data_IF_807531246530
#
_entry.id   IF_807531246530
#
_cell.length_a   1.000
_cell.length_b   1.000
_cell.length_c   1.000
_cell.angle_alpha   90.00
_cell.angle_beta   90.00
_cell.angle_gamma   90.00
#
_symmetry.space_group_name_H-M   'P 1'
#
loop_
_entity.id
_entity.type
_entity.pdbx_description
1 polymer ?
#
# COMPACT_ATOMS: atom_id res chain seq x y z
N UNK A 1 84.54 -22.78 -20.13
CA UNK A 1 84.11 -24.25 -20.59
C UNK A 1 85.13 -25.31 -20.91
N UNK A 2 85.69 -25.77 -19.65
CA UNK A 2 86.40 -26.67 -20.26
C UNK A 2 85.82 -28.14 -21.08
N UNK A 3 86.49 -28.03 -22.09
CA UNK A 3 86.10 -29.63 -22.91
C UNK A 3 86.75 -30.68 -22.45
N UNK A 4 86.01 -31.53 -21.51
CA UNK A 4 86.78 -32.86 -21.27
C UNK A 4 87.27 -33.94 -22.39
N UNK A 5 87.88 -34.05 -23.01
CA UNK A 5 87.90 -35.25 -24.06
C UNK A 5 88.43 -36.59 -23.59
N UNK A 6 87.31 -37.18 -23.60
CA UNK A 6 87.27 -39.04 -23.00
C UNK A 6 88.71 -39.55 -24.03
N UNK A 7 88.98 -39.28 -25.03
CA UNK A 7 89.76 -39.83 -25.94
C UNK A 7 91.09 -39.59 -25.62
N UNK A 8 91.45 -38.40 -25.16
CA UNK A 8 92.87 -37.98 -24.66
C UNK A 8 93.35 -38.87 -23.53
N UNK A 9 92.35 -39.63 -22.63
CA UNK A 9 92.36 -40.32 -21.21
C UNK A 9 92.58 -41.67 -21.74
N UNK A 10 92.43 -42.24 -22.86
CA UNK A 10 92.65 -43.40 -23.76
C UNK A 10 93.71 -43.18 -24.34
N UNK A 11 94.25 -42.61 -24.62
CA UNK A 11 95.94 -41.91 -25.64
C UNK A 11 96.81 -42.32 -24.66
N UNK A 12 96.45 -41.64 -22.88
CA UNK A 12 97.30 -42.13 -22.51
C UNK A 12 97.68 -42.68 -21.27
N UNK A 13 96.69 -43.45 -21.52
CA UNK A 13 96.53 -44.46 -20.99
C UNK A 13 97.27 -46.29 -21.64
N UNK A 14 96.88 -45.85 -22.92
CA UNK A 14 97.65 -46.76 -24.08
C UNK A 14 99.00 -46.55 -23.74
N UNK A 15 99.61 -45.73 -23.79
CA UNK A 15 101.07 -45.40 -23.93
C UNK A 15 101.79 -45.99 -22.89
N UNK A 16 101.16 -46.19 -21.68
CA UNK A 16 102.27 -46.65 -20.33
C UNK A 16 102.46 -48.41 -21.15
N UNK A 17 100.89 -48.61 -21.74
CA UNK A 17 100.69 -49.98 -21.45
C UNK A 17 101.60 -50.91 -22.53
N UNK A 18 101.82 -49.93 -23.66
CA UNK A 18 102.96 -50.19 -25.15
C UNK A 18 104.60 -50.30 -23.92
N UNK A 19 104.86 -49.54 -23.42
CA UNK A 19 105.71 -49.16 -23.26
C UNK A 19 106.36 -50.17 -21.58
N UNK A 20 105.11 -50.73 -20.95
CA UNK A 20 105.23 -51.68 -20.24
C UNK A 20 105.28 -53.34 -20.63
N UNK A 21 104.56 -53.22 -22.03
CA UNK A 21 105.13 -54.82 -22.45
C UNK A 21 106.16 -54.93 -22.91
N UNK A 22 107.00 -53.74 -22.91
CA UNK A 22 108.52 -54.11 -23.55
C UNK A 22 109.30 -54.45 -22.21
N UNK A 23 108.81 -53.52 -21.02
CA UNK A 23 109.48 -54.17 -19.65
C UNK A 23 108.89 -55.49 -19.10
N UNK A 24 107.47 -55.49 -19.28
CA UNK A 24 107.36 -57.25 -18.98
C UNK A 24 108.45 -58.04 -19.87
N UNK A 25 108.89 -57.89 -21.06
CA UNK A 25 109.26 -58.92 -21.40
C UNK A 25 110.84 -58.71 -20.83
N UNK A 26 111.25 -58.09 -20.58
CA UNK A 26 112.59 -57.79 -19.54
C UNK A 26 112.82 -58.59 -18.32
N UNK A 27 111.60 -58.49 -17.72
CA UNK A 27 111.53 -59.05 -16.51
C UNK A 27 110.92 -60.60 -16.12
N UNK A 28 111.53 -61.63 -16.85
CA UNK A 28 111.63 -62.79 -17.26
C UNK A 28 112.77 -62.63 -16.53
N UNK A 29 112.90 -63.35 -15.08
CA UNK A 29 113.60 -63.67 -14.11
C UNK A 29 113.19 -63.58 -12.37
N UNK A 30 112.68 -64.42 -11.71
CA UNK A 30 112.25 -64.27 -10.42
C UNK A 30 110.97 -64.06 -9.91
N UNK A 31 110.05 -64.45 -9.66
CA UNK A 31 109.09 -64.63 -8.68
C UNK A 31 107.40 -64.36 -8.98
N UNK A 32 106.65 -65.55 -9.16
CA UNK A 32 105.39 -65.58 -9.69
C UNK A 32 104.55 -64.54 -9.37
N UNK A 33 105.04 -64.43 -7.70
CA UNK A 33 103.55 -63.74 -7.08
C UNK A 33 103.92 -62.22 -7.15
N UNK A 34 104.87 -61.79 -8.07
CA UNK A 34 104.81 -60.05 -8.40
C UNK A 34 103.88 -59.87 -9.55
N UNK A 35 103.98 -60.75 -10.55
CA UNK A 35 102.67 -60.67 -11.78
C UNK A 35 101.91 -60.32 -11.64
N UNK A 36 100.88 -61.22 -10.16
CA UNK A 36 99.55 -61.14 -10.02
C UNK A 36 99.55 -59.94 -9.28
N UNK A 37 100.38 -59.53 -8.42
CA UNK A 37 99.82 -58.08 -7.55
C UNK A 37 100.06 -56.52 -8.93
N UNK A 38 100.81 -57.12 -10.08
CA UNK A 38 101.02 -55.93 -10.84
C UNK A 38 99.14 -55.87 -11.64
N UNK A 39 99.38 -57.14 -12.43
CA UNK A 39 97.87 -57.19 -13.37
C UNK A 39 96.80 -56.58 -12.07
N UNK A 40 96.87 -56.90 -10.99
CA UNK A 40 95.86 -56.60 -9.69
C UNK A 40 95.80 -55.01 -9.73
N UNK A 41 96.94 -54.50 -9.64
CA UNK A 41 96.75 -52.53 -9.87
C UNK A 41 96.34 -52.67 -11.05
N UNK A 42 96.75 -52.64 -12.20
CA UNK A 42 96.06 -52.85 -13.31
C UNK A 42 94.21 -52.78 -13.46
N UNK A 43 94.29 -53.43 -13.20
CA UNK A 43 92.70 -53.39 -12.76
C UNK A 43 92.46 -52.55 -11.74
N UNK A 44 92.50 -52.58 -10.87
CA UNK A 44 92.17 -51.55 -9.92
C UNK A 44 92.33 -50.06 -10.47
N UNK A 45 93.41 -49.80 -11.18
CA UNK A 45 93.97 -48.43 -12.22
C UNK A 45 92.77 -48.45 -13.18
N UNK A 46 92.59 -49.43 -14.02
CA UNK A 46 91.46 -49.10 -14.71
C UNK A 46 89.83 -49.35 -14.55
N UNK A 47 89.72 -49.65 -13.40
CA UNK A 47 88.54 -49.55 -12.19
C UNK A 47 88.10 -47.96 -11.65
N UNK A 48 89.22 -47.66 -11.54
CA UNK A 48 89.28 -46.36 -10.84
C UNK A 48 88.99 -45.14 -11.99
N UNK A 49 89.98 -45.55 -13.12
CA UNK A 49 89.39 -45.09 -14.65
C UNK A 49 87.89 -44.74 -15.17
N UNK A 50 87.49 -45.97 -15.02
CA UNK A 50 85.93 -46.27 -15.09
C UNK A 50 85.25 -45.28 -13.97
N UNK A 51 85.55 -45.28 -12.79
CA UNK A 51 84.69 -44.61 -11.35
C UNK A 51 84.93 -43.01 -12.38
N UNK A 52 86.05 -42.84 -12.53
CA UNK A 52 86.41 -41.09 -12.65
C UNK A 52 85.47 -40.62 -14.17
N UNK A 53 84.92 -41.60 -14.98
CA UNK A 53 84.40 -41.06 -15.87
C UNK A 53 82.88 -41.29 -15.55
N UNK A 54 82.71 -42.43 -14.78
CA UNK A 54 81.25 -42.07 -14.56
C UNK A 54 80.55 -41.08 -13.54
N UNK A 55 81.65 -40.96 -12.47
CA UNK A 55 81.69 -39.43 -11.85
C UNK A 55 81.39 -38.04 -12.72
N UNK A 56 82.18 -37.96 -13.58
CA UNK A 56 81.95 -36.72 -14.26
C UNK A 56 80.62 -36.90 -15.09
N UNK A 57 80.50 -37.90 -15.65
CA UNK A 57 78.87 -37.88 -16.40
C UNK A 57 77.60 -37.47 -15.59
N UNK A 58 78.04 -38.20 -14.03
CA UNK A 58 76.98 -37.83 -13.58
C UNK A 58 77.04 -36.36 -12.83
N UNK A 59 78.47 -35.69 -12.81
CA UNK A 59 78.13 -34.59 -12.66
C UNK A 59 77.61 -33.43 -13.33
N UNK A 60 78.07 -33.96 -14.56
CA UNK A 60 77.30 -32.91 -15.51
C UNK A 60 75.79 -33.04 -15.80
N UNK A 61 75.40 -34.48 -15.72
CA UNK A 61 73.68 -34.50 -15.13
C UNK A 61 73.38 -33.90 -13.87
N UNK A 62 74.10 -33.64 -12.88
CA UNK A 62 73.52 -32.95 -11.93
C UNK A 62 73.34 -31.09 -12.17
N UNK A 63 74.77 -30.89 -13.06
CA UNK A 63 74.59 -29.71 -13.64
C UNK A 63 73.39 -29.11 -14.30
N UNK A 64 72.99 -30.01 -15.29
CA UNK A 64 71.90 -29.97 -16.20
C UNK A 64 70.70 -29.20 -15.90
N UNK A 65 70.62 -30.50 -14.28
CA UNK A 65 69.38 -30.78 -14.00
C UNK A 65 69.55 -29.28 -12.89
N UNK A 66 70.54 -28.72 -12.29
CA UNK A 66 70.84 -27.84 -11.48
C UNK A 66 70.21 -26.34 -12.21
N UNK A 67 71.24 -26.13 -13.65
CA UNK A 67 70.80 -25.40 -14.67
C UNK A 67 68.78 -25.26 -14.67
N UNK A 68 68.79 -26.19 -15.10
CA UNK A 68 67.21 -26.30 -15.47
C UNK A 68 66.25 -26.01 -14.28
N UNK A 69 66.32 -26.52 -13.07
CA UNK A 69 65.74 -25.41 -11.98
C UNK A 69 65.82 -24.38 -11.89
N UNK A 70 67.24 -24.08 -12.15
CA UNK A 70 67.26 -22.11 -12.05
C UNK A 70 66.38 -21.52 -13.44
N UNK A 71 66.21 -22.20 -14.38
CA UNK A 71 65.79 -21.73 -15.30
C UNK A 71 64.44 -21.31 -14.66
N UNK A 72 63.78 -22.99 -14.54
CA UNK A 72 62.42 -22.60 -14.17
C UNK A 72 62.16 -22.09 -13.21
N UNK A 73 62.68 -21.96 -12.40
CA UNK A 73 62.77 -20.85 -10.92
C UNK A 73 62.63 -19.24 -11.15
N UNK A 74 63.50 -19.52 -12.01
CA UNK A 74 63.01 -17.68 -13.28
C UNK A 74 62.21 -17.59 -13.68
N UNK A 75 61.24 -18.63 -14.49
CA UNK A 75 60.18 -18.49 -15.27
C UNK A 75 58.75 -18.32 -14.50
N UNK A 76 58.56 -18.99 -13.39
CA UNK A 76 57.88 -19.07 -12.24
C UNK A 76 57.54 -18.09 -11.69
N UNK A 77 59.00 -17.38 -11.21
CA UNK A 77 58.83 -15.80 -10.65
C UNK A 77 58.12 -15.17 -11.61
N UNK A 78 58.80 -15.39 -12.59
CA UNK A 78 58.23 -14.27 -13.72
C UNK A 78 56.62 -14.41 -13.70
N UNK A 79 56.40 -15.68 -14.44
CA UNK A 79 54.88 -15.64 -14.10
C UNK A 79 54.23 -15.20 -12.67
N UNK A 80 54.62 -15.83 -11.59
CA UNK A 80 53.72 -15.21 -10.44
C UNK A 80 53.75 -13.67 -10.36
N UNK A 81 54.61 -12.92 -11.16
CA UNK A 81 54.55 -11.61 -10.82
C UNK A 81 53.62 -11.10 -11.67
N UNK A 82 53.71 -11.88 -12.78
CA UNK A 82 52.61 -11.60 -13.91
C UNK A 82 51.16 -11.64 -13.74
N UNK A 83 50.74 -12.56 -13.20
CA UNK A 83 49.68 -13.65 -12.40
C UNK A 83 49.05 -12.19 -11.01
N UNK A 84 49.98 -12.21 -10.49
CA UNK A 84 50.14 -11.24 -9.49
C UNK A 84 49.52 -9.68 -9.79
N UNK A 85 49.69 -9.46 -10.82
CA UNK A 85 49.50 -8.08 -11.18
C UNK A 85 48.35 -7.75 -12.30
N UNK A 86 47.89 -8.84 -12.62
CA UNK A 86 46.76 -9.07 -13.58
C UNK A 86 45.49 -9.34 -12.46
N UNK A 87 45.59 -10.06 -10.81
CA UNK A 87 45.26 -9.98 -10.04
C UNK A 87 44.31 -8.50 -9.18
N UNK A 88 46.09 -8.03 -9.13
CA UNK A 88 46.04 -6.51 -8.80
C UNK A 88 44.97 -5.80 -9.52
N UNK A 89 45.17 -5.58 -10.86
CA UNK A 89 44.84 -5.08 -11.91
C UNK A 89 43.01 -5.41 -12.11
N UNK A 90 42.17 -6.43 -11.36
CA UNK A 90 41.05 -6.84 -11.61
C UNK A 90 40.06 -5.91 -10.83
N UNK A 91 39.02 -5.31 -11.71
CA UNK A 91 37.94 -4.21 -10.55
C UNK A 91 37.48 -4.65 -9.95
N UNK A 92 37.21 -6.15 -9.25
CA UNK A 92 36.72 -6.38 -7.93
C UNK A 92 37.77 -7.04 -7.11
N UNK A 93 39.26 -6.43 -7.20
CA UNK A 93 40.22 -6.45 -6.24
C UNK A 93 40.92 -4.92 -6.06
N UNK A 94 40.08 -4.06 -6.50
CA UNK A 94 40.14 -2.33 -6.52
C UNK A 94 39.28 -2.40 -5.34
N UNK A 95 40.43 -1.25 -4.47
CA UNK A 95 39.52 -0.68 -2.87
C UNK A 95 38.24 -0.03 -3.38
N UNK A 96 38.83 1.15 -4.51
CA UNK A 96 37.48 2.21 -5.13
C UNK A 96 36.30 1.12 -5.29
N UNK A 97 36.26 0.16 -5.76
CA UNK A 97 35.16 -0.66 -6.46
C UNK A 97 34.31 -1.14 -5.10
N UNK A 98 35.12 -1.49 -3.55
CA UNK A 98 34.12 -2.14 -2.94
C UNK A 98 33.71 -1.21 -2.20
N UNK A 99 34.61 0.34 -2.37
CA UNK A 99 34.07 1.17 -1.34
C UNK A 99 32.65 1.57 -2.01
N UNK A 100 32.86 1.83 -3.51
CA UNK A 100 31.20 2.41 -4.13
C UNK A 100 30.41 1.45 -3.82
N UNK A 101 30.70 -0.09 -4.07
CA UNK A 101 29.18 -1.38 -3.69
C UNK A 101 28.85 -1.17 -2.33
N UNK A 102 29.70 -0.80 -1.55
CA UNK A 102 29.43 -0.87 0.22
C UNK A 102 28.42 0.04 0.49
N UNK A 103 28.87 1.76 -0.03
CA UNK A 103 28.32 2.83 -0.08
C UNK A 103 26.65 2.77 -0.85
N UNK A 104 26.94 2.11 -2.32
CA UNK A 104 25.72 1.94 -2.69
C UNK A 104 24.19 0.93 -1.89
N UNK A 105 25.47 0.03 -1.12
CA UNK A 105 24.44 -1.01 -0.27
C UNK A 105 23.50 -0.46 0.57
N UNK A 106 24.92 0.24 1.57
CA UNK A 106 24.20 1.20 2.90
C UNK A 106 22.98 2.08 2.53
N UNK A 107 23.25 3.28 1.16
CA UNK A 107 22.61 4.16 0.08
C UNK A 107 20.78 2.83 0.01
N UNK A 108 20.89 1.80 -0.87
CA UNK A 108 19.48 0.66 -1.06
C UNK A 108 19.25 0.15 0.41
N UNK A 109 19.68 -0.37 1.57
CA UNK A 109 19.26 -0.47 2.54
C UNK A 109 18.65 0.66 3.03
N UNK A 110 19.07 1.70 3.27
CA UNK A 110 18.27 2.91 3.87
C UNK A 110 16.78 3.37 2.93
N UNK A 111 17.20 3.08 1.38
CA UNK A 111 16.09 3.62 0.54
C UNK A 111 14.64 2.13 0.86
N UNK A 112 15.32 1.07 0.86
CA UNK A 112 13.99 -0.02 1.26
C UNK A 112 14.06 0.14 2.41
N UNK A 113 14.19 0.37 3.97
CA UNK A 113 13.61 0.54 5.04
C UNK A 113 12.57 1.93 4.81
N UNK A 114 12.57 2.87 4.43
CA UNK A 114 11.85 3.93 4.24
C UNK A 114 10.81 3.56 3.31
N UNK A 115 10.92 3.21 1.84
CA UNK A 115 10.06 2.36 1.08
C UNK A 115 8.98 1.14 2.16
N UNK A 116 9.14 0.37 3.06
CA UNK A 116 9.06 -0.39 3.61
C UNK A 116 7.61 0.09 4.50
N UNK A 117 8.55 1.41 5.23
CA UNK A 117 7.99 2.05 5.96
C UNK A 117 6.40 2.93 5.20
N UNK A 118 6.76 3.57 3.96
CA UNK A 118 5.76 3.87 3.33
C UNK A 118 4.41 3.27 2.96
N UNK A 119 4.67 1.79 2.64
CA UNK A 119 3.90 0.31 2.20
C UNK A 119 3.39 0.52 3.18
N UNK A 120 3.37 0.54 4.58
CA UNK A 120 3.11 -0.02 5.82
C UNK A 120 1.82 1.09 6.06
N UNK A 121 2.55 2.34 5.99
CA UNK A 121 1.28 3.74 6.23
C UNK A 121 0.11 3.39 4.76
N UNK A 122 0.75 2.96 3.88
CA UNK A 122 -0.47 3.04 2.76
C UNK A 122 -1.49 1.41 2.79
N UNK A 123 -0.82 0.57 3.31
CA UNK A 123 -1.55 -0.66 3.89
C UNK A 123 -2.72 -0.35 5.31
N UNK A 124 -1.93 0.70 5.93
CA UNK A 124 -2.61 1.20 7.41
C UNK A 124 -3.91 1.81 7.09
N UNK A 125 -3.42 3.42 5.71
CA UNK A 125 -4.51 3.78 5.39
C UNK A 125 -5.41 2.87 4.25
N UNK A 126 -5.46 2.01 3.81
CA UNK A 126 -6.10 1.22 3.54
C UNK A 126 -7.44 0.69 4.38
N UNK A 127 -6.67 0.11 5.51
CA UNK A 127 -7.91 -0.26 7.01
C UNK A 127 -8.82 0.85 7.01
N UNK A 128 -8.10 1.81 7.59
CA UNK A 128 -9.23 2.99 7.68
C UNK A 128 -9.84 3.43 7.02
N UNK A 129 -9.32 3.75 5.35
CA UNK A 129 -10.24 3.83 4.51
C UNK A 129 -11.49 3.09 4.24
N UNK A 130 -11.31 1.77 4.31
CA UNK A 130 -12.43 0.68 4.10
C UNK A 130 -12.58 0.25 5.69
N UNK A 131 -12.69 0.81 6.37
CA UNK A 131 -12.76 0.56 7.80
C UNK A 131 -12.82 -1.29 8.07
N UNK A 132 -12.03 -2.26 7.24
CA UNK A 132 -12.11 -3.14 7.37
C UNK A 132 -10.53 -3.97 7.49
N UNK A 133 -10.46 -4.76 8.09
CA UNK A 133 -9.19 -5.52 8.52
C UNK A 133 -8.79 -6.06 7.08
N UNK A 134 -7.63 -5.68 7.18
CA UNK A 134 -7.25 -6.53 5.19
C UNK A 134 -7.04 -7.82 5.74
N UNK A 135 -6.78 -8.19 6.50
CA UNK A 135 -6.85 -9.69 7.42
C UNK A 135 -7.93 -10.45 7.08
N UNK A 136 -8.77 -10.12 6.72
CA UNK A 136 -10.36 -10.93 6.96
C UNK A 136 -10.24 -11.21 5.07
N UNK A 137 -9.14 -10.40 4.23
CA UNK A 137 -9.28 -11.01 3.16
C UNK A 137 -7.69 -11.07 2.81
N UNK A 138 -7.46 -12.16 3.71
CA UNK A 138 -5.95 -13.06 3.65
C UNK A 138 -4.62 -11.79 3.18
N UNK A 139 -4.59 -10.47 3.53
CA UNK A 139 -3.67 -9.29 3.32
C UNK A 139 -3.36 -9.28 4.74
N UNK A 140 -2.28 -9.36 5.04
CA UNK A 140 -1.19 -8.97 6.40
C UNK A 140 -0.84 -7.87 6.40
N UNK A 141 -0.43 -7.05 7.03
CA UNK A 141 0.08 -5.67 6.86
C UNK A 141 1.43 -6.01 7.77
N UNK A 142 1.54 -7.41 8.15
CA UNK A 142 3.02 -7.33 9.25
C UNK A 142 4.09 -7.77 8.02
N UNK A 143 3.41 -8.77 6.73
CA UNK A 143 4.19 -9.03 5.78
C UNK A 143 5.12 -8.59 5.54
N UNK A 144 5.09 -6.85 5.34
CA UNK A 144 5.97 -6.11 4.67
C UNK A 144 7.18 -5.73 5.58
N UNK A 145 7.27 -6.76 7.10
CA UNK A 145 8.22 -6.80 7.69
C UNK A 145 9.28 -8.20 7.62
N UNK A 146 8.63 -8.59 6.81
CA UNK A 146 9.42 -9.51 6.25
C UNK A 146 9.97 -9.23 4.43
N UNK A 147 9.85 -8.24 4.23
CA UNK A 147 10.16 -7.78 2.71
C UNK A 147 12.07 -8.04 2.97
N UNK A 148 12.62 -8.26 1.85
CA UNK A 148 14.14 -7.86 2.00
C UNK A 148 14.66 -7.45 0.91
N UNK A 149 13.66 -7.23 -0.46
CA UNK A 149 13.91 -6.79 -1.99
C UNK A 149 13.31 -5.78 -2.09
N UNK A 150 13.19 -4.87 -2.74
CA UNK A 150 12.70 -4.00 -3.79
C UNK A 150 11.41 -5.11 -4.64
N UNK A 151 11.97 -5.91 -5.07
CA UNK A 151 10.38 -6.65 -5.42
C UNK A 151 9.53 -7.48 -4.15
N UNK A 152 9.86 -7.56 -3.15
CA UNK A 152 9.12 -8.07 -1.99
C UNK A 152 8.09 -6.88 -1.59
N UNK A 153 8.48 -5.40 -1.47
CA UNK A 153 8.07 -4.30 -1.02
C UNK A 153 6.68 -4.43 -2.24
N UNK A 154 7.07 -4.47 -3.62
CA UNK A 154 6.51 -4.13 -4.94
C UNK A 154 5.22 -5.07 -4.88
N UNK A 155 5.33 -6.54 -4.67
CA UNK A 155 4.71 -7.93 -4.81
C UNK A 155 3.56 -7.51 -3.14
N UNK A 156 3.87 -6.56 -2.45
CA UNK A 156 3.23 -6.54 -0.87
C UNK A 156 2.44 -5.26 -1.56
N UNK A 157 2.64 -4.44 -2.10
CA UNK A 157 1.20 -3.40 -2.49
C UNK A 157 1.18 -4.02 -3.90
N UNK A 158 1.34 -5.16 -4.66
CA UNK A 158 0.27 -5.51 -5.82
C UNK A 158 -1.06 -6.52 -4.73
N UNK A 159 -0.03 -6.90 -4.06
CA UNK A 159 -0.79 -7.35 -3.42
C UNK A 159 -2.55 -6.88 -2.02
N UNK A 160 -1.90 -6.12 -1.99
CA UNK A 160 -2.48 -4.93 -1.02
C UNK A 160 -3.62 -3.98 -2.29
N UNK A 161 -2.91 -4.05 -3.47
CA UNK A 161 -4.05 -3.37 -4.60
C UNK A 161 -4.97 -4.49 -4.77
N UNK A 162 -4.91 -5.44 -5.00
CA UNK A 162 -5.96 -6.86 -5.46
C UNK A 162 -7.00 -6.75 -3.92
N UNK A 163 -6.27 -7.11 -2.71
CA UNK A 163 -6.66 -6.86 -1.73
C UNK A 163 -8.19 -5.97 -1.42
N UNK A 164 -7.87 -4.70 -1.99
CA UNK A 164 -8.31 -3.60 -1.74
C UNK A 164 -9.89 -3.92 -3.23
N UNK A 165 -8.84 -4.43 -4.25
CA UNK A 165 -10.26 -3.85 -4.96
C UNK A 165 -11.33 -4.72 -5.06
N UNK A 166 -10.87 -6.39 -4.60
CA UNK A 166 -11.52 -7.43 -4.61
C UNK A 166 -12.55 -7.65 -3.07
N UNK A 167 -12.18 -5.83 -2.36
CA UNK A 167 -13.22 -5.72 -1.02
C UNK A 167 -14.92 -5.84 -1.89
N UNK A 168 -15.58 -6.46 -1.51
CA UNK A 168 -17.20 -5.94 -2.04
C UNK A 168 -17.58 -4.44 -1.68
N UNK A 169 -18.36 -4.53 -2.56
CA UNK A 169 -18.44 -2.38 -2.28
C UNK A 169 -17.47 -2.22 -2.51
N UNK A 170 -16.55 -1.48 -2.44
CA UNK A 170 -14.79 -1.16 -2.68
C UNK A 170 -15.43 0.52 -3.12
N UNK A 171 -14.48 1.40 -2.77
CA UNK A 171 -14.84 3.15 -3.40
C UNK A 171 -15.53 3.02 -4.45
N UNK A 172 -15.22 2.41 -5.48
CA UNK A 172 -15.78 2.71 -6.80
C UNK A 172 -16.70 2.10 -7.17
N UNK A 173 -17.70 1.10 -6.05
CA UNK A 173 -19.15 0.81 -6.07
C UNK A 173 -19.90 2.01 -5.48
N UNK A 174 -19.00 2.75 -4.64
CA UNK A 174 -19.68 3.90 -3.46
C UNK A 174 -19.65 5.06 -5.12
N UNK A 175 -18.82 4.86 -5.69
CA UNK A 175 -18.82 5.92 -6.81
C UNK A 175 -19.84 5.23 -7.80
N UNK A 176 -20.36 4.45 -7.96
CA UNK A 176 -21.48 4.23 -9.29
C UNK A 176 -22.54 3.80 -8.56
N UNK A 177 -22.90 3.51 -7.32
CA UNK A 177 -24.25 3.10 -6.74
C UNK A 177 -24.59 4.88 -5.99
N UNK A 178 -26.24 4.98 -6.43
CA UNK A 178 -27.04 6.14 -5.76
C UNK A 178 -27.85 5.47 -5.71
N UNK A 179 -28.54 6.50 -4.71
CA UNK A 179 -29.99 6.70 -4.58
C UNK A 179 -30.63 7.76 -3.90
N UNK A 180 -31.84 8.25 -4.39
CA UNK A 180 -32.35 9.20 -4.01
C UNK A 180 -33.49 8.80 -3.18
N UNK A 181 -32.90 9.91 -1.46
CA UNK A 181 -34.18 9.81 -0.57
C UNK A 181 -35.03 10.38 -0.31
N UNK A 182 -36.09 10.30 0.04
CA UNK A 182 -37.42 11.28 0.38
C UNK A 182 -37.72 10.88 1.91
N UNK A 183 -37.35 11.89 2.84
CA UNK A 183 -37.56 11.66 4.25
C UNK A 183 -38.56 12.74 4.56
N UNK A 184 -40.06 12.11 4.25
CA UNK A 184 -41.25 12.73 5.33
C UNK A 184 -41.44 13.08 6.69
N UNK A 185 -41.03 14.67 6.97
CA UNK A 185 -41.44 14.97 8.47
C UNK A 185 -42.06 14.37 9.02
N UNK A 186 -43.26 14.26 9.11
CA UNK A 186 -44.28 14.11 9.39
C UNK A 186 -44.55 11.96 9.43
N UNK A 187 -43.82 11.27 8.63
CA UNK A 187 -44.00 9.86 8.77
C UNK A 187 -42.65 9.46 9.01
N UNK A 188 -41.47 10.11 8.86
CA UNK A 188 -40.04 9.15 9.56
C UNK A 188 -39.55 9.93 10.37
N UNK A 189 -40.26 11.38 10.75
CA UNK A 189 -39.32 12.23 12.02
C UNK A 189 -40.28 12.12 12.83
N UNK A 190 -41.47 12.36 13.12
CA UNK A 190 -42.29 12.55 13.75
C UNK A 190 -43.52 11.03 14.42
N UNK A 191 -42.40 9.90 13.12
CA UNK A 191 -43.30 8.75 13.39
C UNK A 191 -44.81 8.55 13.38
N UNK A 192 -45.79 9.28 12.48
CA UNK A 192 -46.62 9.55 12.07
C UNK A 192 -47.24 8.69 11.50
N UNK A 193 -46.76 7.04 11.12
CA UNK A 193 -47.01 5.95 10.20
C UNK A 193 -47.91 5.94 10.08
N UNK A 194 -48.51 4.77 8.99
CA UNK A 194 -50.02 4.66 9.25
C UNK A 194 -50.46 3.34 10.25
N UNK A 195 -49.04 2.65 10.64
CA UNK A 195 -49.19 1.71 11.54
C UNK A 195 -49.17 1.94 13.17
N UNK A 196 -48.86 3.32 13.31
CA UNK A 196 -48.79 3.83 14.53
C UNK A 196 -50.45 4.38 14.72
N UNK A 197 -50.75 5.10 13.52
CA UNK A 197 -52.18 5.77 13.74
C UNK A 197 -53.26 4.76 13.86
N UNK A 198 -52.97 3.70 13.29
CA UNK A 198 -54.20 2.57 13.09
C UNK A 198 -54.39 1.51 14.58
N UNK A 199 -53.08 1.78 15.15
CA UNK A 199 -52.96 1.85 16.50
C UNK A 199 -53.03 1.93 17.52
N UNK A 200 -53.46 3.52 17.31
CA UNK A 200 -54.22 4.16 18.35
C UNK A 200 -56.10 4.69 17.73
N UNK A 201 -56.18 3.39 16.63
CA UNK A 201 -57.66 3.53 16.89
C UNK A 201 -58.35 4.66 15.66
N UNK A 202 -57.21 5.15 14.96
CA UNK A 202 -58.04 5.89 13.35
C UNK A 202 -58.48 4.80 12.47
N UNK A 203 -59.24 5.40 11.93
CA UNK A 203 -59.93 4.61 10.75
C UNK A 203 -59.12 4.70 9.59
N UNK A 204 -58.92 3.58 8.65
CA UNK A 204 -57.73 3.79 7.09
C UNK A 204 -58.56 5.49 6.14
N UNK A 205 -59.26 5.42 6.33
CA UNK A 205 -60.00 6.65 5.78
C UNK A 205 -59.71 7.99 5.96
N UNK A 206 -59.05 8.14 7.81
CA UNK A 206 -59.23 9.25 8.00
C UNK A 206 -57.39 9.47 8.74
N UNK A 207 -56.15 8.52 7.85
CA UNK A 207 -55.23 8.49 8.37
C UNK A 207 -54.61 9.87 7.52
N UNK A 208 -54.79 10.18 6.63
CA UNK A 208 -54.25 11.26 6.10
C UNK A 208 -54.68 12.49 6.72
N UNK A 209 -55.76 13.14 7.28
CA UNK A 209 -56.49 13.92 7.97
C UNK A 209 -56.05 14.00 9.02
N UNK A 210 -55.66 12.67 9.50
CA UNK A 210 -55.31 12.83 11.09
C UNK A 210 -53.26 13.21 11.37
N UNK A 211 -52.60 12.86 10.58
CA UNK A 211 -51.57 12.74 10.60
C UNK A 211 -51.34 14.10 10.33
N UNK A 212 -52.35 15.13 9.32
CA UNK A 212 -51.89 16.25 8.84
C UNK A 212 -52.14 17.52 9.90
N UNK A 213 -53.22 17.07 10.46
CA UNK A 213 -53.68 17.66 11.95
C UNK A 213 -52.53 17.25 12.86
N UNK A 214 -52.40 16.24 13.46
CA UNK A 214 -50.71 16.31 14.27
C UNK A 214 -49.95 16.99 13.41
N UNK A 215 -49.83 16.59 12.49
CA UNK A 215 -48.09 17.52 12.04
C UNK A 215 -48.57 19.10 12.25
N UNK A 216 -49.58 19.78 11.73
CA UNK A 216 -49.77 21.14 12.03
C UNK A 216 -49.95 21.60 13.32
N UNK A 217 -50.36 20.88 14.28
CA UNK A 217 -49.82 21.19 15.45
C UNK A 217 -48.44 21.35 16.25
N UNK A 218 -47.78 20.12 15.71
CA UNK A 218 -46.40 20.09 15.83
C UNK A 218 -45.91 21.46 15.49
N UNK A 219 -46.19 21.78 14.10
CA UNK A 219 -45.53 23.11 13.48
C UNK A 219 -46.49 24.33 14.15
N UNK A 220 -46.92 24.45 14.75
CA UNK A 220 -47.54 25.49 16.05
C UNK A 220 -46.47 25.39 16.62
N UNK A 221 -46.65 24.42 17.21
CA UNK A 221 -45.55 24.70 18.37
C UNK A 221 -43.93 24.64 18.03
N UNK A 222 -43.33 24.40 17.48
CA UNK A 222 -41.66 24.99 16.85
C UNK A 222 -42.09 26.04 15.63
N UNK A 223 -43.07 27.00 15.55
CA UNK A 223 -42.99 28.46 14.94
C UNK A 223 -42.69 29.47 15.87
N UNK A 224 -41.94 30.55 15.17
CA UNK A 224 -41.86 31.76 16.25
C UNK A 224 -41.56 32.68 15.20
N UNK A 225 -41.82 33.78 15.58
CA UNK A 225 -41.75 35.28 14.98
C UNK A 225 -40.04 35.28 14.59
N UNK A 226 -40.03 35.41 13.38
CA UNK A 226 -38.40 35.95 12.90
C UNK A 226 -38.13 37.14 13.16
N UNK A 227 -36.85 37.89 12.80
CA UNK A 227 -36.14 39.36 13.19
C UNK A 227 -37.03 39.85 12.37
N UNK A 228 -37.96 39.52 11.07
CA UNK A 228 -38.44 40.15 10.05
C UNK A 228 -40.19 40.27 10.55
N UNK A 229 -40.30 39.25 11.63
CA UNK A 229 -42.11 39.46 12.42
C UNK A 229 -42.84 38.57 11.52
N UNK A 230 -41.68 37.54 10.87
CA UNK A 230 -42.27 37.06 10.11
C UNK A 230 -42.49 34.92 10.19
N UNK A 231 -43.42 34.09 10.13
CA UNK A 231 -43.33 33.48 10.88
C UNK A 231 -42.12 32.34 10.59
N UNK A 232 -41.51 31.90 11.54
CA UNK A 232 -40.03 31.06 11.20
C UNK A 232 -40.32 29.49 11.68
N UNK A 233 -40.48 28.72 10.87
CA UNK A 233 -40.33 27.34 11.54
C UNK A 233 -38.79 26.83 11.88
N UNK A 234 -38.72 26.22 12.78
CA UNK A 234 -37.41 25.56 13.21
C UNK A 234 -37.40 23.85 14.07
N UNK A 235 -36.82 22.79 13.21
CA UNK A 235 -36.81 21.99 14.14
C UNK A 235 -35.70 21.08 14.09
N UNK A 236 -35.59 20.13 15.04
CA UNK A 236 -34.22 19.51 14.58
C UNK A 236 -34.59 18.03 15.03
N UNK A 237 -33.26 17.47 14.53
CA UNK A 237 -33.82 15.94 14.30
C UNK A 237 -32.58 15.12 14.02
N UNK A 238 -32.86 13.72 14.20
CA UNK A 238 -31.17 12.77 14.36
C UNK A 238 -31.35 12.23 13.47
N UNK A 239 -30.53 11.41 12.39
CA UNK A 239 -30.76 10.01 11.48
C UNK A 239 -29.70 9.32 11.75
N UNK A 240 -30.18 8.12 12.23
CA UNK A 240 -28.58 6.89 12.89
C UNK A 240 -28.80 6.22 11.24
N UNK A 241 -27.94 5.04 11.56
CA UNK A 241 -27.72 4.10 10.15
C UNK A 241 -27.85 2.59 11.41
N UNK A 242 -28.23 2.46 12.66
CA UNK A 242 -28.65 1.60 13.07
C UNK A 242 -29.88 0.70 12.87
N UNK A 243 -29.70 -0.40 12.63
CA UNK A 243 -31.21 -0.85 12.57
C UNK A 243 -32.59 -0.73 13.29
N UNK A 244 -33.30 -0.01 12.58
CA UNK A 244 -34.50 0.69 13.13
C UNK A 244 -34.36 2.02 13.18
N UNK A 245 -33.76 2.32 12.84
CA UNK A 245 -33.07 3.59 12.90
C UNK A 245 -33.50 4.27 11.90
N UNK A 246 -33.94 5.67 11.79
CA UNK A 246 -34.61 6.64 10.65
C UNK A 246 -34.11 6.24 8.68
N UNK A 247 -32.82 5.93 8.83
CA UNK A 247 -32.10 5.69 7.41
C UNK A 247 -32.63 4.67 7.11
N UNK A 248 -32.48 3.90 8.33
CA UNK A 248 -33.16 2.53 7.96
C UNK A 248 -34.89 2.10 7.44
N UNK A 249 -35.38 2.86 8.14
CA UNK A 249 -36.72 2.78 7.93
C UNK A 249 -37.10 3.46 5.95
N UNK A 250 -35.88 4.32 5.77
CA UNK A 250 -36.41 4.99 4.49
C UNK A 250 -35.79 4.22 2.89
N UNK A 251 -34.77 3.45 3.77
CA UNK A 251 -33.66 2.56 2.34
C UNK A 251 -34.45 0.89 2.96
N UNK A 252 -34.79 0.77 1.28
CA UNK A 252 -35.80 -0.34 1.31
C UNK A 252 -35.31 -1.94 1.31
N UNK A 253 -33.51 -1.54 0.90
CA UNK A 253 -32.67 -2.77 1.34
C UNK A 253 -32.27 -3.26 3.35
N UNK A 254 -32.99 -2.44 3.77
CA UNK A 254 -32.22 -2.57 5.37
C UNK A 254 -30.85 -1.50 4.90
N UNK A 255 -30.46 -0.78 5.91
CA UNK A 255 -28.94 -0.13 6.43
C UNK A 255 -28.27 -0.97 6.24
N UNK A 256 -28.38 -2.40 6.88
CA UNK A 256 -27.30 -3.61 7.00
C UNK A 256 -26.56 -3.44 5.43
N UNK A 257 -27.38 -3.80 4.09
CA UNK A 257 -26.53 -4.12 2.97
C UNK A 257 -25.72 -3.44 2.46
N UNK A 258 -25.98 -1.79 3.21
CA UNK A 258 -24.50 -0.68 2.81
C UNK A 258 -24.27 -0.46 3.76
N UNK A 259 -22.83 0.00 3.13
CA UNK A 259 -21.51 0.86 3.85
C UNK A 259 -21.61 2.11 2.96
N UNK A 260 -21.13 3.47 3.86
CA UNK A 260 -20.63 4.32 3.33
C UNK A 260 -21.74 5.48 2.92
N UNK A 261 -22.85 5.58 3.81
CA UNK A 261 -24.12 6.05 3.02
C UNK A 261 -23.55 7.46 3.03
N UNK A 262 -22.92 8.27 2.11
CA UNK A 262 -22.73 9.73 1.89
C UNK A 262 -23.90 10.65 1.42
N UNK A 263 -23.78 11.75 1.51
CA UNK A 263 -24.57 12.94 0.83
C UNK A 263 -23.99 13.25 -0.55
N UNK A 264 -24.47 13.29 -1.68
CA UNK A 264 -23.82 13.09 -3.07
C UNK A 264 -24.02 14.26 -4.39
N UNK A 265 -23.39 13.98 -4.68
CA UNK A 265 -23.47 14.97 -6.59
C UNK A 265 -22.71 16.69 -6.67
N UNK A 266 -21.80 16.84 -7.13
CA UNK A 266 -21.90 16.84 -8.13
C UNK A 266 -20.27 16.53 -8.64
N UNK A 267 -20.01 15.15 -9.68
CA UNK A 267 -18.64 14.87 -9.88
C UNK A 267 -18.38 13.26 -10.10
N UNK A 268 -19.28 12.54 -9.92
CA UNK A 268 -19.53 11.03 -9.67
C UNK A 268 -20.55 10.48 -9.05
N UNK A 269 -21.45 9.90 -9.28
CA UNK A 269 -21.87 9.19 -10.89
C UNK A 269 -23.33 9.74 -11.26
N UNK A 270 -24.29 10.42 -10.48
CA UNK A 270 -24.95 11.39 -11.00
C UNK A 270 -24.61 12.95 -11.51
N UNK A 271 -24.14 13.62 -12.29
CA UNK A 271 -23.81 15.11 -12.56
C UNK A 271 -24.93 15.90 -12.51
N UNK A 272 -26.55 15.17 -12.17
CA UNK A 272 -27.32 15.84 -12.35
C UNK A 272 -27.80 16.16 -10.88
N UNK A 273 -27.45 15.54 -10.05
CA UNK A 273 -27.93 15.60 -8.44
C UNK A 273 -27.09 16.36 -8.08
N UNK A 274 -27.31 17.44 -7.10
CA UNK A 274 -27.16 18.63 -6.59
C UNK A 274 -27.37 18.10 -4.53
N UNK A 275 -27.29 17.47 -4.08
CA UNK A 275 -27.09 16.74 -2.88
C UNK A 275 -28.08 16.79 -2.00
N UNK A 276 -28.84 17.99 -1.28
CA UNK A 276 -29.53 18.12 -0.28
C UNK A 276 -30.46 19.08 -0.82
N UNK A 277 -32.19 18.77 -0.94
CA UNK A 277 -33.17 19.52 -1.52
C UNK A 277 -34.06 19.46 -0.19
N UNK A 278 -35.14 20.33 -0.22
CA UNK A 278 -36.16 20.42 0.46
C UNK A 278 -37.68 21.02 -0.12
N UNK A 279 -38.88 19.86 -0.11
CA UNK A 279 -40.14 20.39 -0.90
C UNK A 279 -41.04 20.54 0.35
N UNK A 280 -41.63 21.65 0.79
CA UNK A 280 -43.00 22.03 1.66
C UNK A 280 -44.34 21.52 0.59
N UNK A 281 -44.91 20.84 1.39
CA UNK A 281 -46.08 20.14 0.99
C UNK A 281 -47.10 21.28 1.41
N UNK A 282 -48.01 21.93 0.75
CA UNK A 282 -49.16 23.10 1.49
C UNK A 282 -50.44 22.57 0.13
N UNK A 283 -51.56 22.57 1.33
CA UNK A 283 -52.49 22.85 0.23
C UNK A 283 -53.00 24.80 0.25
N UNK A 284 -51.89 25.35 0.37
CA UNK A 284 -52.36 26.97 0.43
C UNK A 284 -52.51 27.37 -1.23
N UNK A 285 -53.83 27.58 -1.40
CA UNK A 285 -53.97 28.15 -3.07
C UNK A 285 -53.11 29.45 -3.49
N UNK A 286 -52.59 29.43 -4.51
CA UNK A 286 -51.90 30.26 -5.02
C UNK A 286 -50.45 29.83 -5.38
N UNK A 287 -49.82 31.22 -5.73
CA UNK A 287 -48.51 30.79 -6.20
C UNK A 287 -47.23 31.16 -5.62
N UNK A 288 -47.00 30.69 -4.44
CA UNK A 288 -46.04 30.66 -3.38
C UNK A 288 -44.69 30.92 -4.06
N UNK A 289 -44.26 29.68 -4.90
CA UNK A 289 -42.96 30.24 -5.53
C UNK A 289 -42.03 29.17 -4.92
N UNK A 290 -41.50 29.51 -4.11
CA UNK A 290 -40.63 28.97 -2.92
C UNK A 290 -39.80 30.01 -1.62
N UNK A 291 -39.51 29.12 -0.72
CA UNK A 291 -38.95 29.52 0.90
C UNK A 291 -37.55 29.23 0.84
N UNK A 292 -36.92 30.75 1.51
CA UNK A 292 -35.63 30.08 1.93
C UNK A 292 -35.41 29.53 3.06
N UNK A 293 -34.59 28.61 3.12
CA UNK A 293 -34.51 27.42 3.96
C UNK A 293 -32.76 27.36 4.42
N UNK A 294 -33.04 27.43 5.57
CA UNK A 294 -31.63 27.00 6.03
C UNK A 294 -31.21 25.60 6.72
N UNK A 295 -30.44 24.84 6.50
CA UNK A 295 -30.43 23.51 7.00
C UNK A 295 -28.97 23.73 7.87
N UNK A 296 -28.56 22.57 8.18
CA UNK A 296 -27.45 23.08 9.15
C UNK A 296 -27.09 21.43 9.69
N UNK A 297 -25.84 20.93 9.65
CA UNK A 297 -25.48 19.88 9.87
C UNK A 297 -24.31 19.59 11.48
N UNK A 298 -24.43 19.69 12.11
CA UNK A 298 -23.39 19.37 13.76
C UNK A 298 -23.14 18.02 13.86
N UNK A 299 -22.51 18.45 15.29
CA UNK A 299 -22.05 17.27 16.26
C UNK A 299 -21.55 16.01 15.42
N UNK A 300 -21.91 14.79 16.25
CA UNK A 300 -21.34 13.59 15.82
C UNK A 300 -21.19 12.60 14.38
N UNK A 301 -21.17 12.33 13.57
CA UNK A 301 -22.10 11.63 12.60
C UNK A 301 -21.38 10.01 12.85
N UNK A 302 -22.63 9.42 12.26
CA UNK A 302 -21.93 8.01 11.99
C UNK A 302 -21.49 7.49 10.98
N UNK A 303 -21.12 6.08 10.51
CA UNK A 303 -20.94 5.90 9.18
C UNK A 303 -20.51 4.38 9.85
N UNK A 304 -21.40 3.15 8.76
CA UNK A 304 -21.70 1.76 8.74
C UNK A 304 -20.35 1.65 8.11
N UNK A 305 -19.37 0.36 8.44
CA UNK A 305 -18.52 -0.15 7.67
C UNK A 305 -18.59 -0.93 6.53
N UNK A 306 -17.65 -1.26 6.02
CA UNK A 306 -17.59 -2.48 5.30
C UNK A 306 -18.15 -3.99 5.90
N UNK A 307 -17.31 -4.25 7.13
CA UNK A 307 -18.25 -5.07 7.86
C UNK A 307 -19.20 -5.02 8.74
N UNK A 308 -19.79 -4.07 8.94
CA UNK A 308 -21.33 -3.27 9.65
C UNK A 308 -21.23 -2.87 10.76
N UNK A 309 -19.77 -2.58 11.01
CA UNK A 309 -19.56 -1.73 12.61
C UNK A 309 -20.04 -0.61 12.25
N UNK A 310 -21.08 -0.21 13.26
CA UNK A 310 -21.18 1.12 13.27
C UNK A 310 -20.39 2.19 14.16
N UNK A 311 -19.28 2.97 13.81
CA UNK A 311 -18.69 3.67 14.17
C UNK A 311 -19.21 5.45 14.39
N UNK A 312 -19.65 5.87 15.63
CA UNK A 312 -19.44 7.32 15.68
C UNK A 312 -18.13 7.86 15.91
N UNK A 313 -18.50 9.21 14.76
CA UNK A 313 -17.26 10.03 15.03
C UNK A 313 -17.58 11.13 15.23
N UNK A 314 -15.93 12.24 15.51
CA UNK A 314 -16.32 13.87 14.91
C UNK A 314 -15.62 14.16 14.13
N UNK A 315 -16.50 14.97 13.01
CA UNK A 315 -15.34 15.22 11.57
C UNK A 315 -14.40 16.13 12.14
N UNK A 316 -12.99 15.65 12.12
CA UNK A 316 -12.13 16.95 12.63
C UNK A 316 -10.95 16.81 11.52
N UNK A 317 -11.01 18.46 10.77
CA UNK A 317 -9.62 18.41 10.09
C UNK A 317 -8.41 18.50 10.16
N UNK A 318 -7.76 17.81 9.38
CA UNK A 318 -8.06 17.38 8.07
C UNK A 318 -8.00 16.45 8.07
N UNK A 319 -9.52 15.55 8.17
CA UNK A 319 -9.16 14.29 8.15
C UNK A 319 -10.33 13.99 6.74
N UNK A 320 -8.83 13.51 6.08
CA UNK A 320 -9.33 12.71 4.31
C UNK A 320 -9.73 11.31 4.98
N UNK A 321 -10.11 10.64 5.90
CA UNK A 321 -10.65 9.21 6.22
C UNK A 321 -12.15 8.98 6.05
N UNK A 322 -11.93 7.82 4.85
CA UNK A 322 -13.59 7.10 5.29
C UNK A 322 -14.54 7.37 3.38
N UNK A 323 -13.16 7.87 2.78
CA UNK A 323 -13.69 8.11 1.15
C UNK A 323 -14.78 9.04 1.43
N UNK A 324 -14.28 9.95 2.00
CA UNK A 324 -15.36 11.36 2.72
C UNK A 324 -14.51 12.65 2.00
N UNK A 325 -13.82 12.43 0.78
CA UNK A 325 -13.49 13.35 0.37
C UNK A 325 -14.69 15.17 0.32
N UNK A 326 -14.16 15.51 1.14
CA UNK A 326 -14.64 17.02 1.31
C UNK A 326 -14.51 17.76 0.68
N UNK A 327 -15.23 19.03 -0.44
CA UNK A 327 -14.63 20.33 -1.12
C UNK A 327 -13.43 20.59 0.16
N UNK A 328 -12.89 20.93 -0.47
CA UNK A 328 -12.02 22.26 0.16
C UNK A 328 -12.05 23.08 0.44
N UNK A 329 -12.14 23.52 1.98
CA UNK A 329 -12.59 24.17 2.83
C UNK A 329 -13.44 24.25 3.56
N UNK A 330 -14.58 23.51 2.91
CA UNK A 330 -15.81 22.94 4.07
C UNK A 330 -15.58 22.65 5.44
N UNK A 331 -16.52 23.53 6.79
CA UNK A 331 -15.84 23.10 7.65
C UNK A 331 -16.26 21.80 8.57
N UNK A 332 -15.41 21.69 9.21
CA UNK A 332 -15.43 19.65 9.84
C UNK A 332 -17.06 19.93 10.78
N UNK A 333 -16.87 21.05 11.84
CA UNK A 333 -17.57 20.89 12.79
C UNK A 333 -19.02 21.29 12.32
N UNK A 334 -19.27 22.30 11.66
CA UNK A 334 -20.64 22.32 11.30
C UNK A 334 -20.50 23.05 10.12
N UNK A 335 -21.37 22.32 9.39
CA UNK A 335 -21.63 22.83 7.92
C UNK A 335 -23.42 23.99 7.33
N UNK A 336 -23.29 24.30 6.81
CA UNK A 336 -24.95 25.13 6.72
C UNK A 336 -24.84 25.41 4.96
N UNK A 337 -25.94 25.01 4.78
CA UNK A 337 -26.48 25.29 3.64
C UNK A 337 -27.63 26.08 3.42
N UNK A 338 -27.51 27.20 2.54
CA UNK A 338 -28.90 27.91 2.37
C UNK A 338 -29.77 27.78 0.61
N UNK A 339 -30.68 27.62 0.40
CA UNK A 339 -31.33 26.96 -1.00
C UNK A 339 -33.02 27.22 -0.55
N UNK A 340 -33.45 27.35 -1.75
CA UNK A 340 -34.67 27.29 -2.16
C UNK A 340 -35.57 26.44 -1.67
N UNK A 341 -36.30 26.34 -0.78
CA UNK A 341 -37.43 24.83 -0.43
C UNK A 341 -38.25 25.16 -1.78
N UNK A 342 -38.47 23.80 -2.03
CA UNK A 342 -39.82 23.78 -3.66
C UNK A 342 -40.61 24.28 -2.98
N UNK A 343 -41.85 24.23 -3.58
CA UNK A 343 -43.30 23.62 -2.91
C UNK A 343 -44.17 22.96 -3.75
N UNK A 344 -44.82 22.10 -3.05
CA UNK A 344 -45.54 21.19 -4.08
C UNK A 344 -45.20 20.47 -4.86
N UNK A 345 -43.51 20.16 -5.24
CA UNK A 345 -42.90 19.34 -5.81
C UNK A 345 -42.64 20.35 -7.31
N UNK A 346 -42.82 21.62 -7.44
CA UNK A 346 -43.01 22.10 -8.68
C UNK A 346 -41.12 21.66 -9.53
N UNK A 347 -40.61 22.10 -8.47
CA UNK A 347 -38.79 21.88 -9.22
C UNK A 347 -38.41 20.23 -8.59
N UNK A 348 -37.69 19.94 -9.81
CA UNK A 348 -37.10 18.54 -9.52
C UNK A 348 -35.79 18.76 -8.36
N UNK A 349 -35.05 18.09 -7.67
CA UNK A 349 -33.88 18.08 -7.05
C UNK A 349 -32.75 18.55 -7.53
N UNK A 350 -32.86 17.75 -9.27
CA UNK A 350 -31.56 18.83 -10.00
C UNK A 350 -31.89 20.09 -10.39
N UNK A 351 -32.65 20.86 -10.22
CA UNK A 351 -32.85 21.92 -10.59
C UNK A 351 -32.19 23.13 -9.63
N UNK A 352 -31.20 24.03 -10.88
CA UNK A 352 -30.02 24.77 -9.41
C UNK A 352 -30.85 25.91 -8.44
N UNK A 353 -30.09 25.90 -7.44
CA UNK A 353 -31.00 26.78 -6.49
C UNK A 353 -32.33 26.17 -5.34
N UNK A 354 -32.82 25.12 -5.75
CA UNK A 354 -33.17 24.33 -5.21
C UNK A 354 -32.89 23.27 -4.13
N UNK A 355 -31.60 23.05 -4.29
CA UNK A 355 -31.02 21.83 -4.02
C UNK A 355 -29.35 22.62 -3.58
N UNK A 356 -28.50 21.79 -2.29
CA UNK A 356 -27.65 22.34 -1.90
C UNK A 356 -26.16 21.61 -1.68
N UNK A 357 -24.90 21.92 -2.99
CA UNK A 357 -23.99 20.58 -2.84
C UNK A 357 -23.31 20.86 -1.33
N UNK A 358 -23.77 22.32 -0.35
CA UNK A 358 -23.01 22.34 0.96
C UNK A 358 -22.59 21.41 1.96
N UNK A 359 -23.58 20.06 1.59
CA UNK A 359 -23.46 18.97 2.70
C UNK A 359 -22.68 17.56 1.69
N UNK A 360 -21.69 17.69 0.85
CA UNK A 360 -21.69 16.68 0.08
C UNK A 360 -19.85 16.45 0.54
N UNK A 361 -19.93 14.59 0.22
CA UNK A 361 -19.40 13.74 1.25
C UNK A 361 -19.32 14.10 2.90
N UNK A 362 -21.13 14.44 3.07
CA UNK A 362 -21.10 14.34 4.20
C UNK A 362 -21.57 12.79 4.49
N UNK A 363 -21.56 12.24 6.03
CA UNK A 363 -22.20 11.38 5.75
C UNK A 363 -23.77 11.29 6.25
N UNK A 364 -24.47 10.60 6.22
CA UNK A 364 -26.31 11.07 6.32
C UNK A 364 -26.95 10.88 7.60
N UNK A 365 -26.03 9.82 8.82
CA UNK A 365 -26.29 9.66 9.91
C UNK A 365 -25.12 10.74 10.34
N UNK A 366 -26.44 11.21 11.49
CA UNK A 366 -26.00 12.52 12.09
C UNK A 366 -26.61 12.59 13.54
N UNK A 367 -26.03 13.30 14.60
CA UNK A 367 -27.12 13.74 15.33
C UNK A 367 -27.46 15.14 15.68
N UNK A 368 -26.90 15.91 14.49
CA UNK A 368 -27.09 17.53 14.44
C UNK A 368 -27.68 18.37 13.27
N UNK A 369 -28.34 17.38 13.02
CA UNK A 369 -29.66 18.19 12.18
C UNK A 369 -30.18 19.19 12.38
N UNK A 370 -30.33 20.18 11.87
CA UNK A 370 -31.43 21.62 12.21
C UNK A 370 -31.80 22.02 10.63
N UNK A 371 -33.09 22.29 10.35
CA UNK A 371 -33.90 23.17 9.86
C UNK A 371 -34.38 24.36 10.33
N UNK A 372 -34.43 24.94 9.20
CA UNK A 372 -34.93 26.57 9.28
C UNK A 372 -35.60 27.20 8.02
N UNK A 373 -37.12 27.14 8.30
CA UNK A 373 -37.70 27.51 6.86
C UNK A 373 -38.71 28.85 7.54
N UNK A 374 -38.33 29.85 6.64
CA UNK A 374 -38.56 30.96 6.44
C UNK A 374 -40.26 31.40 5.92
N UNK A 375 -41.13 31.73 6.68
CA UNK A 375 -42.74 31.64 5.89
C UNK A 375 -42.73 32.72 5.08
N UNK A 376 -42.16 33.78 5.41
CA UNK A 376 -42.05 35.15 4.83
C UNK A 376 -41.37 34.79 3.44
N UNK A 377 -41.86 35.74 2.72
CA UNK A 377 -41.48 35.91 0.55
C UNK A 377 -40.01 35.92 0.88
N UNK A 378 -39.68 35.63 0.35
CA UNK A 378 -37.92 35.78 0.25
C UNK A 378 -37.73 37.26 -0.80
N UNK A 379 -38.70 37.67 -1.48
CA UNK A 379 -37.99 38.74 -2.22
C UNK A 379 -39.42 40.10 -2.04
N UNK A 380 -40.12 39.88 -1.29
CA UNK A 380 -41.08 40.53 -0.78
C UNK A 380 -42.37 40.93 -1.59
N UNK A 381 -42.25 40.12 -2.87
CA UNK A 381 -43.48 40.13 -3.93
C UNK A 381 -44.26 38.73 -4.23
N UNK A 382 -43.77 37.64 -3.95
CA UNK A 382 -44.32 36.49 -3.49
C UNK A 382 -45.38 36.42 -2.62
N UNK A 383 -46.94 36.04 -2.15
CA UNK A 383 -47.44 35.93 -0.99
C UNK A 383 -46.49 34.93 0.33
N UNK A 384 -47.13 35.39 0.93
CA UNK A 384 -46.12 34.61 2.28
C UNK A 384 -46.78 33.43 2.60
N UNK A 385 -45.95 32.08 3.06
CA UNK A 385 -46.32 31.10 3.43
C UNK A 385 -47.30 30.52 4.35
N UNK A 386 -48.22 30.39 4.71
CA UNK A 386 -48.92 30.13 6.09
C UNK A 386 -48.65 28.71 6.46
N UNK A 387 -47.95 28.95 6.98
CA UNK A 387 -47.09 27.36 7.97
C UNK A 387 -48.21 26.16 8.74
N UNK A 388 -49.48 27.15 8.97
CA UNK A 388 -50.71 26.14 9.60
C UNK A 388 -51.24 25.86 8.33
N UNK A 389 -51.08 25.75 6.98
CA UNK A 389 -51.79 25.46 5.94
C UNK A 389 -50.81 24.06 5.33
N UNK A 390 -49.32 23.91 5.97
CA UNK A 390 -48.67 23.00 5.62
C UNK A 390 -48.99 21.22 5.56
N UNK A 391 -48.82 20.55 5.21
CA UNK A 391 -49.40 19.19 5.23
C UNK A 391 -48.28 18.15 5.12
N UNK A 392 -46.77 18.10 4.79
CA UNK A 392 -45.79 18.05 5.08
C UNK A 392 -44.45 18.77 4.42
N UNK A 393 -43.00 17.73 5.21
CA UNK A 393 -41.96 18.55 4.75
C UNK A 393 -41.20 17.41 4.42
N UNK A 394 -40.78 17.38 2.93
CA UNK A 394 -39.88 16.57 2.01
C UNK A 394 -39.16 17.18 2.25
N UNK A 395 -38.05 16.01 2.76
CA UNK A 395 -36.45 16.50 2.34
C UNK A 395 -35.70 15.41 1.50
N UNK A 396 -35.32 16.13 0.19
CA UNK A 396 -35.04 15.73 -0.53
C UNK A 396 -33.28 15.24 -0.58
N UNK A 397 -32.97 13.62 -0.26
CA UNK A 397 -31.67 13.91 -0.21
C UNK A 397 -30.83 12.52 -1.43
N UNK A 398 -30.17 13.35 -2.35
CA UNK A 398 -29.31 12.20 -2.87
C UNK A 398 -28.00 11.77 -2.27
N UNK A 399 -27.75 10.54 -2.21
CA UNK A 399 -26.96 9.68 -1.28
C UNK A 399 -26.04 8.85 -2.47
N UNK A 400 -24.98 8.46 -2.37
CA UNK A 400 -23.81 7.59 -2.97
C UNK A 400 -23.98 6.45 -1.81
N UNK A 401 -23.45 4.98 -1.78
CA UNK A 401 -23.48 4.30 -1.23
C UNK A 401 -22.88 3.59 -1.36
N UNK A 402 -22.24 1.88 -0.65
CA UNK A 402 -21.33 1.15 -0.80
C UNK A 402 -22.54 -0.26 -0.29
N UNK A 403 -22.17 -1.34 -1.39
CA UNK A 403 -22.90 -2.63 -1.39
C UNK A 403 -21.91 -3.47 -0.36
N UNK A 404 -22.71 -4.27 0.82
CA UNK A 404 -22.26 -4.74 1.41
C UNK A 404 -22.94 -6.70 1.28
N UNK A 405 -22.08 -7.59 1.24
CA UNK A 405 -22.30 -8.92 0.72
C UNK A 405 -22.92 -9.82 1.67
N UNK A 406 -23.32 -9.37 3.34
CA UNK A 406 -24.12 -10.01 4.22
C UNK A 406 -24.67 -9.09 5.22
N UNK A 407 -25.83 -9.08 5.41
CA UNK A 407 -26.36 -8.77 6.41
C UNK A 407 -25.83 -9.37 7.58
N UNK A 408 -24.51 -9.80 7.85
CA UNK A 408 -24.33 -10.60 9.42
C UNK A 408 -23.69 -9.39 10.03
N UNK A 409 -24.34 -9.67 11.44
CA UNK A 409 -23.52 -8.39 12.46
C UNK A 409 -22.29 -9.04 12.76
N UNK A 410 -21.18 -8.20 12.64
CA UNK A 410 -19.94 -8.04 12.22
C UNK A 410 -19.19 -8.78 13.85
N UNK A 411 -18.65 -10.07 14.07
CA UNK A 411 -17.74 -10.13 15.09
C UNK A 411 -16.97 -8.91 15.53
N UNK A 412 -16.86 -8.38 17.10
CA UNK A 412 -15.77 -7.71 17.60
C UNK A 412 -14.56 -7.45 16.93
N UNK A 413 -13.84 -8.88 16.25
CA UNK A 413 -13.05 -9.53 15.94
C UNK A 413 -12.64 -8.48 14.49
N UNK A 414 -13.33 -8.37 13.74
CA UNK A 414 -13.94 -7.81 12.33
C UNK A 414 -13.83 -6.03 12.38
N UNK A 415 -14.40 -5.97 13.13
CA UNK A 415 -14.32 -4.08 13.56
C UNK A 415 -12.83 -3.26 13.95
N UNK A 416 -12.51 -2.33 12.89
CA UNK A 416 -11.43 -2.00 13.20
C UNK A 416 -11.44 -0.55 14.38
N UNK A 417 -11.40 -0.59 15.49
CA UNK A 417 -11.51 0.56 16.30
C UNK A 417 -10.91 1.78 15.69
N UNK A 418 -11.12 2.64 15.18
CA UNK A 418 -10.47 3.86 15.09
C UNK A 418 -10.17 4.71 15.96
N UNK A 419 -9.16 4.62 17.01
CA UNK A 419 -8.34 5.18 17.76
C UNK A 419 -7.86 6.42 17.24
N UNK A 420 -8.27 7.27 17.54
CA UNK A 420 -7.94 9.07 17.04
C UNK A 420 -7.13 9.01 18.15
#
# INVERSE_FOLDING_TARGET
VVTFHPGALIEAGLRPAAIMQQAAHDVEIEDANSEAVVRNLFYDMAEAIGEIDIAGQQYQSMLTQFNGVIGQTGHDVYQSKREHAYTTALPANDPSYRLVRDSRRLQLATQLEIAARLAYLAARRAEYEYTARLSANNFRVSDIYRARTADDILKFLQNLDNAVTNLPGGIRDAETNQNDLTISVAQHILGLTDQYLKGQGVADADLQTERSKRFRQWVAENTYLGSDGKPTLVFSYTTSSAVDGLISRVVTQDYGFVWLHKIGGIGQPKPTSKGFGINLMTDQPGSLGYRLVRVTQSGQVGLTSFAGCLFDYRLIPPAPLLGLEFPLGQPTDLVTGVFNGDINGVHTNSTPGYSTPAFLGRPLASNGWQVVINGGSPNGILPDLDLQQLTDIELKISTTYASRSANTQPTPSQCVRADY
#
